data_IF_693104897875
#
_entry.id   IF_693104897875
#
_cell.length_a   1.000
_cell.length_b   1.000
_cell.length_c   1.000
_cell.angle_alpha   90.00
_cell.angle_beta   90.00
_cell.angle_gamma   90.00
#
_symmetry.space_group_name_H-M   'P 1'
#
loop_
_entity.id
_entity.type
_entity.pdbx_description
1 polymer ?
#
# COMPACT_ATOMS: atom_id res chain seq x y z
N UNK A 1 12.60 8.17 11.62
CA UNK A 1 12.15 9.49 12.48
C UNK A 1 10.10 9.18 12.03
N UNK A 2 9.54 9.56 13.08
CA UNK A 2 8.34 9.85 13.22
C UNK A 2 8.06 10.85 12.06
N UNK A 3 7.15 10.81 11.39
CA UNK A 3 6.71 12.00 10.16
C UNK A 3 5.43 12.57 10.92
N UNK A 4 5.20 14.15 11.38
CA UNK A 4 3.99 14.23 12.24
C UNK A 4 2.71 14.36 11.13
N UNK A 5 2.68 14.96 10.16
CA UNK A 5 2.23 14.65 8.74
C UNK A 5 1.84 13.06 7.87
N UNK A 6 2.31 12.30 8.45
CA UNK A 6 2.01 10.90 8.17
C UNK A 6 1.09 10.67 8.16
N UNK A 7 -0.38 10.83 8.91
CA UNK A 7 -1.35 10.98 8.95
C UNK A 7 -2.28 11.56 8.53
N UNK A 8 -1.86 12.64 7.58
CA UNK A 8 -2.70 13.29 6.81
C UNK A 8 -2.44 12.87 5.14
N UNK A 9 -1.26 12.48 4.77
CA UNK A 9 -0.51 11.61 3.71
C UNK A 9 -1.27 10.38 3.50
N UNK A 10 -1.33 10.00 5.06
CA UNK A 10 -2.31 8.64 4.71
C UNK A 10 -4.03 8.61 4.51
N UNK A 11 -4.30 9.49 5.50
CA UNK A 11 -5.40 9.81 5.05
C UNK A 11 -5.89 10.37 3.85
N UNK A 12 -5.05 11.28 3.00
CA UNK A 12 -5.29 11.33 1.73
C UNK A 12 -5.25 10.06 0.45
N UNK A 13 -4.41 9.13 0.88
CA UNK A 13 -4.15 8.14 0.31
C UNK A 13 -4.45 6.65 -0.07
N UNK A 14 -5.33 6.75 0.98
CA UNK A 14 -6.04 5.47 1.97
C UNK A 14 -7.52 5.99 2.06
N UNK A 15 -7.99 6.96 3.22
CA UNK A 15 -9.05 7.39 2.83
C UNK A 15 -10.07 8.52 2.20
N UNK A 16 -9.12 9.21 1.73
CA UNK A 16 -9.66 9.84 0.89
C UNK A 16 -9.72 10.14 -0.92
N UNK A 17 -9.44 9.07 -1.47
CA UNK A 17 -8.96 8.40 -2.53
C UNK A 17 -9.69 6.85 -3.16
N UNK A 18 -10.14 7.26 -4.84
CA UNK A 18 -10.61 6.14 -4.76
C UNK A 18 -9.52 5.06 -5.16
N UNK A 19 -10.13 3.78 -4.53
CA UNK A 19 -9.09 2.77 -4.94
C UNK A 19 -8.66 2.35 -3.48
N UNK A 20 -8.35 3.58 -2.37
CA UNK A 20 -7.91 3.60 -0.42
C UNK A 20 -8.02 1.92 -0.22
N UNK A 21 -8.80 1.60 -0.34
CA UNK A 21 -9.40 0.06 0.19
C UNK A 21 -8.25 -0.92 -0.24
N UNK A 22 -8.29 -0.98 -1.59
CA UNK A 22 -7.47 -1.91 -2.66
C UNK A 22 -5.69 -1.42 -2.04
N UNK A 23 -5.50 -0.39 -2.36
CA UNK A 23 -4.08 -0.03 -1.61
C UNK A 23 -4.05 -0.20 0.26
N UNK A 24 -4.83 -0.05 1.09
CA UNK A 24 -4.55 -0.93 2.20
C UNK A 24 -4.38 -2.27 1.75
N UNK A 25 -5.18 -3.23 1.41
CA UNK A 25 -5.09 -4.37 1.45
C UNK A 25 -4.00 -5.09 0.87
N UNK A 26 -3.36 -3.73 -0.12
CA UNK A 26 -2.04 -4.31 -0.83
C UNK A 26 -1.05 -4.38 0.16
N UNK A 27 -0.82 -3.05 1.15
CA UNK A 27 0.31 -2.76 1.97
C UNK A 27 -0.17 -3.59 3.29
N UNK A 28 -1.08 -4.27 3.23
CA UNK A 28 -1.32 -5.86 4.38
C UNK A 28 -0.68 -6.95 4.00
N UNK A 29 -0.85 -7.28 2.60
CA UNK A 29 -0.20 -8.21 2.07
C UNK A 29 1.70 -8.21 2.07
N UNK A 30 1.82 -6.82 1.47
CA UNK A 30 3.23 -6.69 1.89
C UNK A 30 3.89 -6.54 2.87
N UNK A 31 3.33 -6.33 4.00
CA UNK A 31 3.98 -5.91 5.44
C UNK A 31 4.44 -7.53 6.00
N UNK A 32 3.38 -8.43 5.37
CA UNK A 32 3.81 -9.50 5.59
C UNK A 32 5.21 -10.08 5.09
N UNK A 33 4.86 -10.75 3.85
CA UNK A 33 6.06 -10.58 2.79
C UNK A 33 6.25 -9.86 1.46
N UNK A 34 7.40 -10.05 1.21
CA UNK A 34 7.38 -9.08 -0.48
C UNK A 34 6.50 -9.79 -1.57
N UNK A 35 5.89 -9.33 -2.65
CA UNK A 35 5.25 -9.66 -3.47
C UNK A 35 5.25 -9.39 -4.91
N UNK A 36 5.28 -9.67 -5.94
CA UNK A 36 5.44 -9.07 -7.13
C UNK A 36 3.75 -8.76 -7.85
N UNK A 37 3.13 -8.20 -8.37
CA UNK A 37 2.46 -7.37 -9.34
C UNK A 37 1.14 -8.62 -9.75
N UNK A 38 1.78 -9.64 -10.01
CA UNK A 38 0.85 -10.75 -10.61
C UNK A 38 0.61 -11.52 -9.23
N UNK A 39 1.48 -12.11 -8.07
CA UNK A 39 0.96 -12.44 -7.14
C UNK A 39 -0.07 -11.70 -6.67
N UNK A 40 0.47 -10.11 -6.51
CA UNK A 40 -1.21 -9.23 -5.68
C UNK A 40 -2.08 -8.96 -6.71
N UNK A 41 -2.30 -9.23 -8.21
CA UNK A 41 -3.18 -9.67 -8.42
C UNK A 41 -4.18 -10.93 -8.10
N UNK A 42 -3.30 -11.90 -8.11
CA UNK A 42 -4.19 -13.38 -7.77
C UNK A 42 -4.77 -13.57 -6.46
N UNK A 43 -3.87 -12.94 -5.51
CA UNK A 43 -4.29 -12.73 -4.16
C UNK A 43 -5.50 -12.41 -4.16
N UNK A 44 -5.16 -10.74 -4.27
CA UNK A 44 -6.76 -9.96 -4.29
C UNK A 44 -7.96 -9.72 -5.07
N UNK A 45 -7.85 -10.83 -6.56
CA UNK A 45 -8.81 -11.13 -7.44
C UNK A 45 -8.76 -10.60 -7.87
N UNK A 46 -7.90 -9.18 -8.55
CA UNK A 46 -7.70 -8.06 -9.38
C UNK A 46 -7.15 -8.13 -10.73
N UNK A 47 -7.49 -7.17 -11.24
CA UNK A 47 -6.92 -6.98 -12.99
C UNK A 47 -5.15 -6.57 -12.50
N UNK A 48 -5.07 -7.23 -13.38
CA UNK A 48 -3.33 -6.73 -14.08
C UNK A 48 -2.80 -4.99 -13.38
N UNK A 49 -3.81 -4.71 -14.68
CA UNK A 49 -3.55 -2.89 -14.65
C UNK A 49 -3.83 -2.15 -13.61
N UNK A 50 -4.90 -2.84 -12.82
CA UNK A 50 -5.73 -2.10 -11.22
C UNK A 50 -4.41 -2.27 -10.46
N UNK A 51 -3.78 -3.60 -10.28
CA UNK A 51 -2.86 -3.64 -9.28
C UNK A 51 -1.74 -2.82 -9.94
N UNK A 52 -1.19 -2.53 -10.82
CA UNK A 52 0.13 -1.94 -11.64
C UNK A 52 -0.33 -0.44 -11.18
N UNK A 53 -1.33 -0.06 -11.51
CA UNK A 53 -2.02 1.32 -10.98
C UNK A 53 -1.85 1.81 -9.44
N UNK A 54 -2.18 0.75 -8.65
CA UNK A 54 -2.37 0.83 -6.98
C UNK A 54 -0.23 1.12 -7.09
N UNK A 55 -0.11 -0.20 -7.29
CA UNK A 55 1.70 0.18 -7.36
C UNK A 55 2.70 1.06 -7.57
N UNK A 56 2.06 1.72 -8.53
CA UNK A 56 2.96 3.15 -8.88
C UNK A 56 2.25 4.46 -8.18
N UNK A 57 0.96 4.46 -7.44
CA UNK A 57 0.32 5.12 -6.56
C UNK A 57 1.69 5.33 -5.18
N UNK A 58 1.64 3.84 -4.91
CA UNK A 58 2.08 3.61 -3.83
C UNK A 58 3.65 3.93 -3.44
N UNK A 59 4.19 3.44 -4.45
CA UNK A 59 5.94 3.82 -5.35
C UNK A 59 5.97 5.51 -4.91
N UNK A 60 4.92 6.20 -5.76
CA UNK A 60 5.25 7.45 -5.89
C UNK A 60 4.82 7.96 -4.61
N UNK A 61 4.47 7.44 -3.63
CA UNK A 61 3.98 8.12 -2.17
C UNK A 61 4.96 7.63 -1.24
N UNK A 62 6.11 7.05 -1.76
CA UNK A 62 7.06 6.25 -1.01
C UNK A 62 6.54 5.09 0.11
N UNK A 63 5.53 4.65 0.12
CA UNK A 63 4.98 3.73 0.61
C UNK A 63 5.22 2.31 0.79
N UNK A 64 6.29 2.07 -0.70
CA UNK A 64 6.42 0.81 -1.08
C UNK A 64 8.11 1.26 -1.95
N UNK A 65 8.69 -0.10 -1.60
CA UNK A 65 9.66 0.04 -2.60
C UNK A 65 10.18 -1.52 -3.29
N UNK A 66 10.98 -1.73 -3.85
CA UNK A 66 11.40 -2.45 -4.70
C UNK A 66 12.72 -2.87 -4.80
N UNK A 67 12.61 -4.31 -5.34
CA UNK A 67 13.97 -4.99 -5.41
C UNK A 67 13.87 -5.86 -7.03
N UNK A 68 14.74 -6.01 -7.70
CA UNK A 68 15.09 -6.35 -8.74
C UNK A 68 14.63 -5.94 -9.99
N UNK A 69 15.04 -6.54 -10.73
CA UNK A 69 14.69 -5.67 -12.78
C UNK A 69 13.80 -6.96 -13.48
N UNK A 70 13.28 -6.14 -14.60
CA UNK A 70 12.60 -6.71 -15.70
C UNK A 70 11.21 -7.15 -14.97
N UNK A 71 11.45 -8.88 -14.89
CA UNK A 71 10.53 -10.10 -14.18
C UNK A 71 10.65 -10.64 -13.24
N UNK A 72 11.49 -9.97 -12.68
CA UNK A 72 12.15 -10.48 -11.00
C UNK A 72 11.82 -9.63 -10.15
N UNK A 73 10.79 -8.19 -10.41
CA UNK A 73 10.44 -7.47 -9.21
C UNK A 73 9.93 -7.53 -8.12
N UNK A 74 10.01 -7.57 -7.46
CA UNK A 74 9.07 -7.81 -5.60
C UNK A 74 9.23 -6.51 -5.05
N UNK A 75 8.25 -6.33 -4.66
CA UNK A 75 7.31 -4.94 -4.00
C UNK A 75 7.55 -5.29 -1.88
N UNK A 76 8.12 -4.24 -1.82
CA UNK A 76 7.81 -4.27 0.22
C UNK A 76 7.54 -3.39 0.64
N UNK A 77 7.46 -2.75 1.39
CA UNK A 77 6.90 -1.72 2.59
C UNK A 77 8.04 -0.93 2.87
N UNK A 78 7.74 0.55 2.49
CA UNK A 78 9.28 1.30 2.90
C UNK A 78 9.58 1.20 3.74
N UNK A 79 10.84 1.83 4.64
CA UNK A 79 11.22 2.22 6.07
C UNK A 79 10.52 3.28 5.81
N UNK A 80 9.62 4.24 5.30
CA UNK A 80 8.75 5.17 5.35
C UNK A 80 7.76 4.96 6.37
N UNK A 81 7.17 4.28 5.64
CA UNK A 81 5.71 3.69 5.82
C UNK A 81 5.80 2.57 7.51
N UNK A 82 6.99 1.71 7.62
CA UNK A 82 7.40 1.02 8.61
C UNK A 82 7.67 1.95 10.12
N UNK A 83 8.42 2.99 9.69
CA UNK A 83 8.62 3.75 11.02
C UNK A 83 6.92 4.83 11.30
N UNK A 84 6.02 4.84 10.48
CA UNK A 84 5.12 5.22 10.87
C UNK A 84 3.90 4.50 11.09
N UNK A 85 3.96 3.20 10.76
CA UNK A 85 2.85 1.98 10.62
C UNK A 85 1.85 2.14 11.64
N UNK A 86 2.04 2.82 12.67
CA UNK A 86 0.81 2.87 14.19
C UNK A 86 0.12 4.19 13.38
N UNK A 87 0.35 5.37 12.61
CA UNK A 87 -0.96 6.40 11.62
C UNK A 87 -1.37 5.08 10.43
N UNK A 88 -0.90 4.31 9.62
CA UNK A 88 -1.10 3.64 8.67
C UNK A 88 -2.28 2.63 9.61
N UNK A 89 -2.28 2.07 10.32
CA UNK A 89 -3.11 1.25 11.38
C UNK A 89 -4.18 1.82 12.02
N UNK A 90 -4.35 3.24 12.34
CA UNK A 90 -5.00 4.15 12.62
C UNK A 90 -6.47 4.18 11.46
N UNK A 91 -5.41 5.04 9.90
CA UNK A 91 -6.08 5.51 9.04
C UNK A 91 -7.06 4.36 8.20
N UNK A 92 -6.04 3.16 8.48
CA UNK A 92 -6.62 1.34 7.70
C UNK A 92 -8.22 1.05 8.69
N UNK A 93 -8.04 1.19 9.92
CA UNK A 93 -8.57 0.43 10.89
C UNK A 93 -10.35 1.90 10.42
N UNK A 94 -10.21 2.98 10.33
CA UNK A 94 -11.56 3.65 10.15
C UNK A 94 -11.64 3.59 8.67
N UNK A 95 -11.05 3.52 7.47
CA UNK A 95 -11.71 3.41 6.28
C UNK A 95 -12.44 1.82 6.32
N UNK A 96 -11.95 0.93 7.34
CA UNK A 96 -12.93 -0.35 7.04
C UNK A 96 -14.48 -0.32 8.24
N UNK A 97 -13.83 0.62 8.75
CA UNK A 97 -15.03 0.74 9.38
C UNK A 97 -16.00 1.46 8.89
N UNK A 98 -15.94 2.16 7.86
CA UNK A 98 -17.04 3.52 7.21
C UNK A 98 -17.66 2.73 6.13
N UNK A 99 -17.68 1.32 5.98
CA UNK A 99 -17.58 0.63 4.69
C UNK A 99 -18.59 -0.93 5.12
N UNK A 100 -19.03 -0.65 6.59
CA UNK A 100 -19.76 -1.51 7.04
C UNK A 100 -21.17 -0.79 7.34
#
# INVERSE_FOLDING_TARGET
>A
MLDPNAKHIFWYLFAGSRGGNNRIKIIELLREHPHNINQLAETLKLDYKAIQHHISVLEKNNMISKVGEKYGVSYFISDYLESNITAFDQIASQTKKSIK
#
